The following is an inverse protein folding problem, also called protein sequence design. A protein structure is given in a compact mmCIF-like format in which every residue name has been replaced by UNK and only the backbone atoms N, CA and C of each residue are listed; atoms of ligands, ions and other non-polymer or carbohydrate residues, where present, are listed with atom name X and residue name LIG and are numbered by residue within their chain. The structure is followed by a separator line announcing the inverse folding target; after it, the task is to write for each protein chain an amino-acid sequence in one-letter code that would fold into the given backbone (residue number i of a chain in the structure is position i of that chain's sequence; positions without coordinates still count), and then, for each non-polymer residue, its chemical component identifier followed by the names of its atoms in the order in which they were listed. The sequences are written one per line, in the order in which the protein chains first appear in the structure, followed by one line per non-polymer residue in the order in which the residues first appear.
data_IF_901572620874
#
_entry.id   IF_901572620874
#
_cell.length_a   1.000
_cell.length_b   1.000
_cell.length_c   1.000
_cell.angle_alpha   90.00
_cell.angle_beta   90.00
_cell.angle_gamma   90.00
#
_symmetry.space_group_name_H-M   'P 1'
#
loop_
_entity.id
_entity.type
_entity.pdbx_description
1 polymer ?
#
# COMPACT_ATOMS: atom_id res chain seq x y z
N UNK A 1 -11.46 22.00 64.63
CA UNK A 1 -11.71 21.71 63.31
C UNK A 1 -10.58 21.32 62.48
N UNK A 2 -10.90 19.93 61.76
CA UNK A 2 -9.67 19.51 61.05
C UNK A 2 -10.18 20.15 59.53
N UNK A 3 -8.94 20.44 58.93
CA UNK A 3 -9.41 20.85 56.91
C UNK A 3 -9.34 19.20 56.88
N UNK A 4 -10.17 19.21 55.90
CA UNK A 4 -10.47 18.13 54.82
C UNK A 4 -9.46 18.35 53.63
N UNK A 5 -8.67 17.55 54.26
CA UNK A 5 -7.73 17.46 52.81
C UNK A 5 -8.25 16.89 51.46
N UNK A 6 -8.11 18.01 50.70
CA UNK A 6 -8.83 17.98 48.81
C UNK A 6 -7.86 16.89 48.31
N UNK A 7 -8.04 15.41 48.31
CA UNK A 7 -7.38 14.33 47.27
C UNK A 7 -7.59 14.63 46.43
N UNK A 8 -6.85 14.82 45.36
CA UNK A 8 -7.12 14.93 43.67
C UNK A 8 -6.90 13.18 43.60
N UNK A 9 -8.65 13.40 42.42
CA UNK A 9 -8.70 12.44 42.17
C UNK A 9 -7.68 11.89 41.43
N UNK A 10 -7.47 10.18 41.22
CA UNK A 10 -6.47 10.07 40.38
C UNK A 10 -6.38 10.47 38.99
N UNK A 11 -5.44 11.00 38.34
CA UNK A 11 -5.47 11.25 37.08
C UNK A 11 -5.08 10.03 36.00
N UNK A 12 -4.98 8.92 36.54
CA UNK A 12 -4.85 7.73 35.96
C UNK A 12 -6.09 6.58 35.51
N UNK A 13 -7.06 7.36 35.68
CA UNK A 13 -8.38 6.74 34.99
C UNK A 13 -8.60 6.88 33.81
N UNK A 14 -8.77 8.20 33.67
CA UNK A 14 -9.45 9.07 32.59
C UNK A 14 -8.48 8.39 31.17
N UNK A 15 -7.31 8.66 31.33
CA UNK A 15 -6.32 7.84 30.52
C UNK A 15 -6.21 6.76 30.13
N UNK A 16 -6.68 5.60 31.27
CA UNK A 16 -6.44 4.32 31.08
C UNK A 16 -7.73 3.96 30.40
N UNK A 17 -8.99 4.54 30.43
CA UNK A 17 -10.02 3.81 30.09
C UNK A 17 -9.79 4.25 28.46
N UNK A 18 -9.80 5.85 28.51
CA UNK A 18 -9.40 6.18 26.84
C UNK A 18 -8.24 5.38 26.23
N UNK A 19 -7.06 4.90 26.92
CA UNK A 19 -6.69 3.97 26.02
C UNK A 19 -7.06 2.61 26.04
N UNK A 20 -7.63 2.13 26.85
CA UNK A 20 -8.54 0.75 26.66
C UNK A 20 -9.60 0.63 25.46
N UNK A 21 -9.92 2.25 25.45
CA UNK A 21 -11.19 2.32 23.99
C UNK A 21 -10.52 2.36 22.92
N UNK A 22 -9.34 3.13 22.60
CA UNK A 22 -8.71 2.98 21.28
C UNK A 22 -8.17 1.58 20.74
N UNK A 23 -7.22 1.08 22.43
CA UNK A 23 -6.80 -0.87 22.13
C UNK A 23 -8.08 -1.50 22.01
N UNK A 24 -9.32 -1.26 21.65
CA UNK A 24 -10.84 -2.39 21.91
C UNK A 24 -11.12 -1.75 20.14
N UNK A 25 -10.51 -0.56 19.42
CA UNK A 25 -10.85 -0.25 18.26
C UNK A 25 -10.35 -1.66 16.95
N UNK A 26 -11.56 -1.80 16.03
CA UNK A 26 -11.20 -2.73 14.62
C UNK A 26 -9.77 -2.04 14.43
N UNK A 27 -8.57 -3.38 14.11
CA UNK A 27 -7.33 -2.78 13.16
C UNK A 27 -7.46 -3.61 11.92
N UNK A 28 -6.95 -2.23 11.39
CA UNK A 28 -7.15 -2.50 9.72
C UNK A 28 -5.52 -2.61 9.30
N UNK A 29 -5.00 -3.16 8.50
CA UNK A 29 -3.50 -3.59 7.60
C UNK A 29 -3.85 -2.91 6.61
N UNK A 30 -2.43 -1.87 6.37
CA UNK A 30 -2.19 -0.90 5.48
C UNK A 30 -0.64 -1.34 4.80
N UNK A 31 -0.73 -1.72 3.63
CA UNK A 31 0.04 -1.33 2.33
C UNK A 31 0.04 -0.19 1.39
N UNK A 32 1.31 -0.13 1.09
CA UNK A 32 1.59 0.97 0.03
C UNK A 32 2.52 0.33 -1.33
N UNK A 33 1.66 0.45 -2.66
CA UNK A 33 2.42 0.46 -3.61
C UNK A 33 3.14 1.69 -4.89
N UNK A 34 3.80 1.47 -5.76
CA UNK A 34 4.01 2.27 -6.34
C UNK A 34 3.86 2.15 -8.13
N UNK A 35 2.76 2.33 -8.44
CA UNK A 35 2.53 2.47 -10.23
C UNK A 35 3.03 3.17 -10.73
N UNK A 36 4.37 2.13 -11.28
CA UNK A 36 5.35 3.33 -12.14
C UNK A 36 5.37 2.79 -13.23
N UNK A 37 5.13 3.80 -14.11
CA UNK A 37 4.74 3.80 -15.79
C UNK A 37 5.26 4.61 -16.42
N UNK A 38 6.69 3.82 -17.61
CA UNK A 38 7.03 4.38 -18.55
C UNK A 38 6.28 5.57 -19.70
N UNK A 39 6.82 6.05 -20.63
CA UNK A 39 6.66 7.35 -21.25
C UNK A 39 5.31 6.80 -22.55
N UNK A 40 5.64 5.04 -22.82
CA UNK A 40 5.13 4.33 -23.47
C UNK A 40 4.01 3.54 -23.06
N UNK A 41 4.22 3.80 -21.57
CA UNK A 41 2.79 3.27 -21.14
C UNK A 41 2.71 1.74 -20.49
N UNK A 42 3.87 0.82 -20.05
CA UNK A 42 4.79 -0.01 -19.74
C UNK A 42 4.63 0.15 -18.26
N UNK A 43 4.34 -0.92 -17.30
CA UNK A 43 4.26 -1.00 -15.81
C UNK A 43 5.57 -1.68 -15.40
N UNK A 44 6.15 -1.19 -14.56
CA UNK A 44 7.12 -1.64 -13.72
C UNK A 44 6.38 -2.86 -12.37
N UNK A 45 6.68 -3.76 -12.84
CA UNK A 45 6.50 -4.97 -11.84
C UNK A 45 7.69 -5.77 -11.03
N UNK A 46 7.24 -5.78 -10.19
CA UNK A 46 8.65 -7.25 -9.07
C UNK A 46 7.89 -8.45 -9.18
N UNK A 47 8.62 -9.93 -8.79
CA UNK A 47 8.35 -10.95 -8.54
C UNK A 47 9.22 -11.35 -7.33
N UNK A 48 8.20 -11.30 -6.45
CA UNK A 48 8.41 -11.82 -4.97
C UNK A 48 8.83 -13.37 -5.17
N UNK A 49 9.90 -13.99 -3.96
CA UNK A 49 10.69 -15.10 -4.20
C UNK A 49 9.84 -15.90 -3.12
N UNK A 50 9.03 -15.48 -2.30
CA UNK A 50 8.07 -15.97 -1.21
C UNK A 50 6.72 -16.04 -1.42
N UNK A 51 5.93 -16.07 -2.41
CA UNK A 51 4.24 -15.91 -3.45
C UNK A 51 4.74 -15.92 -4.57
N UNK A 52 3.92 -16.74 -5.39
CA UNK A 52 3.42 -16.43 -7.00
C UNK A 52 2.64 -15.31 -7.17
N UNK A 53 3.54 -15.05 -8.76
CA UNK A 53 3.13 -14.18 -9.46
C UNK A 53 3.57 -12.74 -9.15
N UNK A 54 3.59 -11.55 -9.96
CA UNK A 54 4.04 -10.30 -9.97
C UNK A 54 3.13 -9.03 -8.95
N UNK A 55 4.16 -8.34 -8.54
CA UNK A 55 2.92 -7.39 -8.21
C UNK A 55 3.60 -6.22 -8.22
N UNK A 56 3.59 -5.24 -8.16
CA UNK A 56 3.78 -3.63 -7.79
C UNK A 56 4.78 -3.39 -6.88
N UNK A 57 6.13 -2.87 -6.90
CA UNK A 57 6.79 -2.59 -5.77
C UNK A 57 6.15 -1.70 -4.47
N UNK A 58 6.68 -2.22 -3.61
CA UNK A 58 6.00 -1.88 -2.61
C UNK A 58 5.21 -2.88 -1.20
N UNK A 59 4.91 -2.97 -0.11
CA UNK A 59 5.08 -3.56 0.92
C UNK A 59 4.01 -3.33 2.21
N UNK A 60 3.94 -3.69 3.25
CA UNK A 60 3.14 -3.57 4.05
C UNK A 60 3.67 -1.60 4.86
N UNK A 61 2.76 -1.10 5.32
CA UNK A 61 3.28 0.22 6.14
C UNK A 61 3.40 -0.48 7.92
N UNK A 62 4.72 0.24 8.03
CA UNK A 62 5.18 -0.23 9.73
C UNK A 62 4.50 0.90 10.75
N UNK A 63 4.64 0.78 11.81
CA UNK A 63 4.10 1.10 13.06
C UNK A 63 4.92 2.46 13.15
N UNK A 64 3.70 3.48 12.88
CA UNK A 64 4.46 4.88 12.76
C UNK A 64 4.83 5.68 11.40
N UNK A 65 4.47 4.96 11.00
CA UNK A 65 5.38 5.03 9.49
C UNK A 65 3.48 5.50 8.50
N UNK A 66 3.59 6.47 7.73
CA UNK A 66 2.55 7.21 6.49
C UNK A 66 2.49 5.98 5.37
N UNK A 67 1.56 5.71 4.60
CA UNK A 67 1.41 5.10 3.37
C UNK A 67 2.43 5.47 2.69
N UNK A 68 2.74 6.77 2.06
CA UNK A 68 3.34 7.60 1.45
C UNK A 68 4.99 7.15 1.52
N UNK A 69 5.74 7.23 3.20
CA UNK A 69 6.61 6.84 3.80
C UNK A 69 7.31 5.19 3.49
N UNK A 70 6.07 4.32 3.66
CA UNK A 70 6.39 2.84 3.28
C UNK A 70 6.51 2.52 1.87
N UNK A 71 5.71 3.45 0.88
CA UNK A 71 5.71 3.13 -0.55
C UNK A 71 7.48 3.71 -0.74
N UNK A 72 7.93 4.88 -0.26
CA UNK A 72 8.84 5.55 -0.69
C UNK A 72 10.32 4.25 0.04
N UNK A 73 10.06 3.86 1.34
CA UNK A 73 11.08 3.07 1.76
C UNK A 73 10.78 1.29 0.95
N UNK A 74 9.96 1.05 0.11
CA UNK A 74 9.92 -0.39 -0.27
C UNK A 74 10.24 0.43 -1.78
N UNK A 75 10.18 0.89 -2.05
CA UNK A 75 10.86 1.53 -3.27
C UNK A 75 12.68 1.10 -3.46
N UNK A 76 12.82 2.06 -2.14
CA UNK A 76 14.58 2.42 -2.07
C UNK A 76 15.22 0.93 -2.01
N UNK A 77 13.98 -0.20 -1.31
CA UNK A 77 14.70 -1.40 -0.79
C UNK A 77 14.58 -2.51 -1.94
N UNK A 78 13.36 -2.37 -2.64
CA UNK A 78 12.90 -3.02 -3.71
C UNK A 78 13.98 -3.20 -5.06
N UNK A 79 14.03 -1.99 -5.53
CA UNK A 79 14.75 -0.73 -6.71
C UNK A 79 16.15 -0.48 -6.54
N UNK A 80 16.74 -0.29 -5.39
CA UNK A 80 17.72 0.78 -5.12
C UNK A 80 17.36 1.90 -5.52
N UNK A 81 16.51 2.89 -5.57
CA UNK A 81 15.92 4.20 -5.68
C UNK A 81 14.52 3.98 -5.35
N UNK A 82 14.51 5.91 -4.79
CA UNK A 82 13.50 6.46 -4.48
C UNK A 82 12.66 6.94 -5.99
N UNK A 83 11.44 6.51 -6.63
CA UNK A 83 10.91 7.16 -7.65
C UNK A 83 10.34 8.66 -7.17
N UNK A 84 10.03 9.18 -8.12
CA UNK A 84 9.34 10.81 -7.62
C UNK A 84 7.95 10.16 -8.25
N UNK A 85 6.97 10.39 -6.88
CA UNK A 85 5.76 9.99 -6.88
C UNK A 85 5.21 11.06 -7.02
N UNK A 86 3.31 10.93 -7.95
CA UNK A 86 2.58 12.37 -8.14
C UNK A 86 1.76 12.60 -7.33
N UNK A 87 1.14 11.28 -6.94
CA UNK A 87 0.19 11.59 -5.98
C UNK A 87 -0.81 10.17 -6.22
N UNK A 88 -1.62 9.55 -5.02
CA UNK A 88 -2.16 8.56 -4.47
C UNK A 88 -3.50 8.68 -5.89
N UNK A 89 -3.30 7.35 -6.30
CA UNK A 89 -4.50 6.73 -7.60
C UNK A 89 -5.26 5.87 -7.26
N UNK A 90 -5.02 5.50 -6.27
CA UNK A 90 -5.83 3.69 -5.80
C UNK A 90 -5.91 3.58 -4.58
N UNK A 91 -7.20 3.55 -3.98
CA UNK A 91 -7.45 3.05 -2.36
C UNK A 91 -8.31 1.95 -2.77
N UNK A 92 -7.77 0.84 -2.47
CA UNK A 92 -8.52 -0.52 -2.32
C UNK A 92 -8.12 -1.68 -0.86
N UNK A 93 -10.07 -1.21 -0.45
CA UNK A 93 -10.15 -1.92 0.87
C UNK A 93 -10.21 -3.54 0.28
N UNK A 94 -10.08 -4.31 0.90
CA UNK A 94 -9.66 -5.68 0.94
C UNK A 94 -9.99 -6.62 2.43
N UNK A 95 -11.11 -7.25 2.34
CA UNK A 95 -12.10 -8.07 2.94
C UNK A 95 -11.07 -9.11 4.25
N UNK A 96 -10.74 -8.81 5.39
CA UNK A 96 -10.61 -9.70 6.25
C UNK A 96 -10.69 -11.43 5.74
N UNK A 97 -11.93 -11.65 5.30
CA UNK A 97 -12.10 -13.02 4.75
C UNK A 97 -10.77 -13.56 3.57
N UNK A 98 -10.58 -14.72 4.14
CA UNK A 98 -9.27 -15.54 3.40
C UNK A 98 -7.79 -15.34 4.08
N UNK A 99 -7.67 -14.56 4.65
CA UNK A 99 -6.46 -14.29 5.60
C UNK A 99 -6.29 -14.39 6.72
N UNK A 100 -5.02 -15.38 6.92
CA UNK A 100 -5.07 -16.06 8.21
C UNK A 100 -5.39 -14.91 9.42
N UNK A 101 -5.36 -14.06 9.43
CA UNK A 101 -5.11 -13.15 11.06
C UNK A 101 -7.06 -12.14 11.32
N UNK A 102 -7.76 -12.39 10.05
CA UNK A 102 -8.92 -12.35 9.58
C UNK A 102 -9.37 -10.87 9.43
N UNK A 103 -8.46 -9.84 9.32
CA UNK A 103 -8.36 -8.48 9.15
C UNK A 103 -8.44 -7.84 7.99
N UNK A 104 -9.01 -7.20 7.82
CA UNK A 104 -8.98 -6.20 6.34
C UNK A 104 -7.66 -5.41 6.59
N UNK A 105 -7.27 -4.95 4.95
CA UNK A 105 -6.34 -4.19 4.56
C UNK A 105 -7.12 -3.07 3.57
N UNK A 106 -6.23 -1.81 3.89
CA UNK A 106 -5.65 -1.33 3.19
C UNK A 106 -4.53 -1.18 1.86
N UNK A 107 -5.01 -1.18 0.57
CA UNK A 107 -3.43 -0.80 0.06
C UNK A 107 -4.16 0.43 -0.66
N UNK A 108 -2.71 0.95 -0.66
CA UNK A 108 -2.63 2.45 -1.32
C UNK A 108 -1.94 2.32 -2.33
N UNK A 109 -1.83 2.79 -3.17
CA UNK A 109 -1.42 3.01 -4.91
C UNK A 109 -0.51 4.10 -5.06
N UNK A 110 0.12 4.68 -5.29
CA UNK A 110 0.59 6.07 -5.52
C UNK A 110 1.41 5.85 -7.21
N UNK A 111 1.12 7.01 -7.88
CA UNK A 111 1.91 6.70 -9.54
C UNK A 111 2.88 7.70 -9.33
N UNK A 112 4.19 6.82 -10.08
CA UNK A 112 4.98 7.33 -10.61
C UNK A 112 5.40 7.52 -11.94
N UNK A 113 6.71 7.77 -11.91
CA UNK A 113 7.31 7.46 -13.65
C UNK A 113 9.08 6.78 -13.36
N UNK A 114 8.67 5.89 -14.56
CA UNK A 114 10.12 5.53 -15.08
C UNK A 114 10.67 5.05 -16.24
N UNK A 115 12.02 5.47 -16.36
CA UNK A 115 12.51 5.71 -17.87
C UNK A 115 13.43 4.18 -18.05
N UNK A 116 13.41 4.15 -19.23
CA UNK A 116 14.60 2.90 -19.18
C UNK A 116 16.00 2.72 -18.69
N UNK A 117 16.10 4.16 -18.58
CA UNK A 117 17.72 4.57 -17.50
C UNK A 117 17.54 4.12 -16.51
N UNK A 118 16.17 4.56 -15.67
CA UNK A 118 15.66 3.58 -14.35
C UNK A 118 15.56 2.71 -14.28
N UNK A 119 15.24 2.25 -14.93
CA UNK A 119 14.48 0.46 -15.18
C UNK A 119 15.80 -0.22 -15.13
N UNK A 120 17.10 0.24 -16.04
CA UNK A 120 18.36 -0.47 -16.26
C UNK A 120 19.46 -0.28 -14.36
N UNK A 121 19.10 0.33 -13.88
CA UNK A 121 19.45 1.13 -12.62
C UNK A 121 19.01 0.31 -11.24
N UNK A 122 17.97 -0.57 -11.45
CA UNK A 122 17.06 -1.52 -10.39
C UNK A 122 18.54 -2.81 -9.93
N UNK A 123 18.60 -2.67 -8.57
CA UNK A 123 19.04 -3.72 -8.15
C UNK A 123 17.82 -4.31 -6.98
N UNK A 124 17.46 -5.47 -7.15
CA UNK A 124 17.26 -6.65 -6.63
C UNK A 124 17.43 -7.01 -5.44
N UNK A 125 16.89 -7.11 -4.21
CA UNK A 125 17.21 -7.91 -3.35
C UNK A 125 16.84 -9.26 -3.60
N UNK A 126 17.75 -10.18 -4.38
CA UNK A 126 17.60 -11.67 -4.58
C UNK A 126 17.08 -12.28 -3.19
N UNK A 127 17.27 -11.76 -2.06
CA UNK A 127 16.42 -12.99 -0.84
C UNK A 127 15.03 -12.50 -1.07
N UNK A 128 14.90 -11.29 -1.26
CA UNK A 128 13.13 -10.79 -1.53
C UNK A 128 12.41 -11.08 -2.88
N UNK A 129 13.34 -10.61 -4.43
CA UNK A 129 13.04 -10.48 -5.27
C UNK A 129 13.72 -10.95 -5.81
N UNK A 130 12.92 -11.77 -7.44
CA UNK A 130 13.52 -12.61 -8.31
C UNK A 130 13.83 -12.11 -9.47
N UNK A 131 12.97 -11.00 -10.04
CA UNK A 131 13.01 -10.48 -11.19
C UNK A 131 12.14 -9.24 -11.20
N UNK A 132 12.35 -8.17 -12.34
CA UNK A 132 11.65 -7.06 -12.41
C UNK A 132 11.51 -7.13 -13.60
N UNK A 133 10.18 -6.46 -14.41
CA UNK A 133 9.77 -6.57 -15.98
C UNK A 133 9.34 -4.87 -15.94
N UNK A 134 9.54 -4.28 -16.88
CA UNK A 134 8.63 -3.75 -17.52
C UNK A 134 7.40 -4.06 -18.75
N UNK A 135 5.86 -4.38 -18.21
CA UNK A 135 4.89 -5.30 -18.62
C UNK A 135 3.92 -4.05 -19.65
N UNK A 136 3.84 -4.32 -20.77
CA UNK A 136 2.83 -3.62 -21.43
C UNK A 136 1.52 -3.80 -20.84
N UNK A 137 0.44 -3.17 -20.92
CA UNK A 137 -0.85 -3.69 -20.73
C UNK A 137 -1.51 -4.78 -20.98
N UNK A 138 -1.08 -5.41 -22.36
CA UNK A 138 -1.36 -6.37 -22.73
C UNK A 138 -0.86 -7.89 -22.18
N UNK A 139 0.18 -7.63 -21.91
CA UNK A 139 1.12 -8.66 -20.79
C UNK A 139 0.14 -8.59 -19.06
N UNK A 140 -0.21 -7.53 -18.57
CA UNK A 140 -0.57 -7.72 -17.46
C UNK A 140 -1.31 -8.94 -16.76
N UNK A 141 -2.47 -9.36 -17.24
CA UNK A 141 -3.47 -10.30 -17.34
C UNK A 141 -2.48 -11.89 -16.87
N UNK A 142 -1.68 -12.10 -17.91
CA UNK A 142 -0.82 -13.12 -17.81
C UNK A 142 -0.06 -13.11 -16.71
N UNK A 143 0.49 -11.85 -16.17
CA UNK A 143 1.48 -11.81 -14.75
C UNK A 143 1.02 -11.92 -13.64
N UNK A 144 -0.47 -10.59 -13.19
CA UNK A 144 -1.04 -10.46 -12.47
C UNK A 144 -2.17 -11.13 -12.14
N UNK A 145 -2.46 -11.81 -10.68
CA UNK A 145 -3.48 -12.50 -10.35
C UNK A 145 -4.51 -11.46 -10.28
N UNK A 146 -5.82 -11.98 -10.26
CA UNK A 146 -7.26 -11.46 -10.75
C UNK A 146 -7.26 -9.97 -9.96
N UNK A 147 -7.25 -9.96 -8.94
CA UNK A 147 -7.17 -9.19 -7.55
C UNK A 147 -6.58 -7.93 -7.91
N UNK A 148 -4.93 -8.41 -8.05
CA UNK A 148 -4.37 -7.27 -8.30
C UNK A 148 -4.24 -6.71 -9.67
N UNK A 149 -4.59 -7.77 -10.29
CA UNK A 149 -4.77 -7.05 -12.10
C UNK A 149 -6.08 -6.35 -12.13
N UNK A 150 -6.56 -6.52 -11.83
CA UNK A 150 -7.85 -4.88 -11.41
C UNK A 150 -7.77 -3.86 -10.85
N UNK A 151 -7.09 -4.33 -9.29
CA UNK A 151 -6.45 -3.01 -9.05
C UNK A 151 -5.56 -2.12 -9.95
N UNK A 152 -4.55 -3.08 -10.65
CA UNK A 152 -3.49 -2.03 -11.50
C UNK A 152 -4.56 -1.43 -13.13
N UNK A 153 -5.12 -1.91 -13.35
CA UNK A 153 -6.09 -1.42 -14.36
C UNK A 153 -7.05 -0.21 -14.00
N UNK A 154 -7.36 -0.26 -12.71
CA UNK A 154 -8.18 0.86 -11.90
C UNK A 154 -7.28 1.92 -11.54
N UNK A 155 -5.97 1.65 -11.19
CA UNK A 155 -5.10 2.53 -11.00
C UNK A 155 -4.74 3.38 -12.10
N UNK A 156 -4.01 2.87 -13.26
CA UNK A 156 -3.78 3.15 -14.41
C UNK A 156 -4.95 4.38 -15.11
N UNK A 157 -6.08 3.52 -14.73
CA UNK A 157 -7.07 4.28 -15.75
C UNK A 157 -7.52 5.95 -14.38
N UNK A 158 -6.95 5.57 -13.31
CA UNK A 158 -7.61 6.97 -12.29
C UNK A 158 -6.21 7.54 -12.51
N UNK A 159 -5.10 7.53 -12.81
CA UNK A 159 -4.09 7.97 -12.79
C UNK A 159 -3.85 9.02 -14.24
N UNK A 160 -4.47 8.45 -15.17
CA UNK A 160 -4.54 9.14 -17.13
C UNK A 160 -5.45 9.92 -16.77
N UNK A 161 -6.84 9.84 -16.19
CA UNK A 161 -7.97 11.01 -15.66
C UNK A 161 -7.58 11.42 -14.63
N UNK A 162 -6.58 11.83 -13.99
CA UNK A 162 -6.18 12.68 -13.00
C UNK A 162 -6.90 12.75 -11.64
N UNK A 163 -7.37 11.42 -11.16
CA UNK A 163 -8.25 11.29 -9.93
C UNK A 163 -7.84 10.13 -9.64
N UNK A 164 -8.18 9.58 -7.95
CA UNK A 164 -8.00 8.82 -7.33
C UNK A 164 -9.33 7.71 -7.72
N UNK A 165 -9.12 6.39 -7.82
CA UNK A 165 -10.00 5.54 -8.03
C UNK A 165 -10.17 4.67 -6.37
N UNK A 166 -11.20 4.60 -5.75
CA UNK A 166 -11.73 3.77 -4.43
C UNK A 166 -12.44 2.27 -5.23
N UNK A 167 -11.32 1.18 -4.56
CA UNK A 167 -12.29 -0.11 -4.65
C UNK A 167 -12.60 -0.76 -3.78
N UNK A 168 -13.08 -2.30 -3.64
CA UNK A 168 -13.23 -3.18 -2.80
C UNK A 168 -13.19 -4.40 -3.11
N UNK A 169 -11.91 -4.96 -2.66
CA UNK A 169 -11.82 -6.12 -3.27
C UNK A 169 -10.91 -6.24 -4.70
N UNK A 170 -10.30 -5.21 -5.53
CA UNK A 170 -10.27 -4.76 -6.57
C UNK A 170 -11.20 -4.43 -7.32
N UNK A 171 -12.26 -4.21 -7.21
CA UNK A 171 -13.65 -3.64 -7.54
C UNK A 171 -14.31 -2.38 -7.41
N UNK A 172 -14.09 -1.78 -8.38
CA UNK A 172 -14.98 -0.25 -8.70
C UNK A 172 -16.15 -0.04 -7.75
N UNK A 173 -16.27 1.08 -7.20
CA UNK A 173 -17.78 1.09 -6.04
C UNK A 173 -18.15 1.97 -7.08
N UNK A 174 -19.80 1.93 -7.32
CA UNK A 174 -20.59 2.25 -8.00
C UNK A 174 -21.22 3.65 -7.04
N UNK A 175 -20.75 4.99 -7.13
CA UNK A 175 -21.13 5.63 -6.44
C UNK A 175 -23.01 6.35 -6.63
N UNK A 176 -23.70 6.36 -5.83
CA UNK A 176 -25.25 6.22 -6.51
C UNK A 176 -25.33 7.87 -6.79
#
# INVERSE_FOLDING_TARGET
MAHDADTPAPAGSDADAERAFYESLPRTRSAAGALLTTGDGRVLLVKPTYKPGWSLPGGVVEQQESPLAACRRECGEELGFVPALRGLVCLDWLPGAGHPDGRPALVHVFAGAVDEEGFARVRLPAEELSAAVLATPAELPGLLPPGRLRRVEAALAADAAGRTAYLEGGRPVGWA
#
